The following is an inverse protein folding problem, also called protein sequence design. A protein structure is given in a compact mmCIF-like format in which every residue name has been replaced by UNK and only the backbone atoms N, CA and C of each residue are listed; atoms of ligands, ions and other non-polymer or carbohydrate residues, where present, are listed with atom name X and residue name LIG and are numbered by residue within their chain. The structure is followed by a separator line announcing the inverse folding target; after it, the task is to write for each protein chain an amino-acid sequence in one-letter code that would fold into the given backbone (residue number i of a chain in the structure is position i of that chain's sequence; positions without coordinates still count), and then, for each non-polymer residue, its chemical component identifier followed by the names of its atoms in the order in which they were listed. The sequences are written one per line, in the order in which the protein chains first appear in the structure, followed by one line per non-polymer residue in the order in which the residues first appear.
data_IF_083304059854
#
_entry.id   IF_083304059854
#
_cell.length_a   1.000
_cell.length_b   1.000
_cell.length_c   1.000
_cell.angle_alpha   90.00
_cell.angle_beta   90.00
_cell.angle_gamma   90.00
#
_symmetry.space_group_name_H-M   'P 1'
#
loop_
_entity.id
_entity.type
_entity.pdbx_description
1 polymer ?
#
# COMPACT_ATOMS: atom_id res chain seq x y z
N UNK A 1 5.86 -5.59 -18.99
CA UNK A 1 4.49 -5.42 -19.46
C UNK A 1 3.52 -4.98 -18.46
N UNK A 2 2.82 -3.77 -18.17
CA UNK A 2 2.53 -3.09 -16.95
C UNK A 2 1.11 -3.56 -17.09
N UNK A 3 0.28 -3.89 -15.93
CA UNK A 3 -1.16 -4.15 -16.48
C UNK A 3 -1.73 -2.64 -16.00
N UNK A 4 -2.98 -2.09 -17.31
CA UNK A 4 -3.53 -0.87 -16.44
C UNK A 4 -4.26 -1.06 -15.34
N UNK A 5 -4.31 -0.01 -14.39
CA UNK A 5 -5.12 0.05 -13.19
C UNK A 5 -6.43 0.68 -13.51
N UNK A 6 -7.63 0.44 -13.03
CA UNK A 6 -9.13 1.22 -12.97
C UNK A 6 -8.79 2.39 -11.81
N UNK A 7 -7.81 3.46 -11.61
CA UNK A 7 -7.88 4.13 -10.36
C UNK A 7 -9.32 4.32 -9.60
N UNK A 8 -10.55 4.80 -10.45
CA UNK A 8 -11.98 4.82 -10.21
C UNK A 8 -12.56 3.33 -9.63
N UNK A 9 -11.92 2.62 -9.70
CA UNK A 9 -12.57 1.19 -9.45
C UNK A 9 -12.30 0.30 -8.09
N UNK A 10 -12.88 0.69 -7.05
CA UNK A 10 -12.79 0.02 -5.83
C UNK A 10 -13.32 -1.42 -5.00
N UNK A 11 -12.56 -2.09 -5.00
CA UNK A 11 -13.58 -3.04 -4.47
C UNK A 11 -14.67 -2.71 -3.53
N UNK A 12 -16.02 -2.92 -3.34
CA UNK A 12 -16.65 -2.59 -2.10
C UNK A 12 -16.45 -3.14 -0.58
N UNK A 13 -17.40 -2.37 -0.03
CA UNK A 13 -16.44 -2.68 1.48
C UNK A 13 -17.71 -4.09 1.80
N UNK A 14 -18.79 -4.06 1.12
CA UNK A 14 -19.65 -4.78 1.39
C UNK A 14 -19.71 -6.32 0.99
N UNK A 15 -18.20 -6.52 -0.22
CA UNK A 15 -17.82 -7.60 -0.93
C UNK A 15 -16.60 -8.29 0.72
N UNK A 16 -15.99 -6.66 1.49
CA UNK A 16 -14.89 -7.27 2.08
C UNK A 16 -15.54 -8.07 3.12
N UNK A 17 -16.42 -7.25 3.72
CA UNK A 17 -17.21 -7.46 5.08
C UNK A 17 -17.61 -8.91 5.22
N UNK A 18 -18.06 -10.02 3.44
CA UNK A 18 -18.29 -10.93 3.29
C UNK A 18 -17.28 -12.46 3.47
N UNK A 19 -15.99 -11.46 3.83
CA UNK A 19 -15.22 -12.38 4.71
C UNK A 19 -14.17 -12.38 3.59
N UNK A 20 -13.14 -11.97 3.59
CA UNK A 20 -11.45 -12.03 3.00
C UNK A 20 -10.93 -12.52 3.56
N UNK A 21 -10.20 -13.79 2.98
CA UNK A 21 -8.65 -14.14 3.35
C UNK A 21 -7.29 -13.81 2.66
N UNK A 22 -6.44 -12.99 3.31
CA UNK A 22 -5.44 -12.88 2.79
C UNK A 22 -4.26 -13.28 2.86
N UNK A 23 -3.51 -13.46 2.18
CA UNK A 23 -2.28 -14.54 2.32
C UNK A 23 -0.98 -12.95 2.04
N UNK A 24 0.25 -13.37 2.31
CA UNK A 24 1.57 -12.60 1.91
C UNK A 24 2.54 -14.01 1.09
N UNK A 25 2.67 -13.27 0.13
CA UNK A 25 3.41 -13.73 -0.83
C UNK A 25 5.06 -13.05 -0.91
N UNK A 26 6.16 -13.88 -0.66
CA UNK A 26 7.19 -13.57 -1.33
C UNK A 26 8.54 -14.81 -1.81
N UNK A 27 8.89 -14.30 -2.34
CA UNK A 27 9.90 -14.93 -3.76
C UNK A 27 11.70 -14.88 -3.14
N UNK A 28 12.16 -16.08 -2.15
CA UNK A 28 13.30 -16.31 -2.12
C UNK A 28 13.97 -17.62 -2.84
N UNK A 29 14.96 -17.62 -3.47
CA UNK A 29 15.75 -18.67 -4.00
C UNK A 29 16.88 -19.06 -2.90
N UNK A 30 16.51 -19.92 -2.01
CA UNK A 30 17.76 -21.15 -1.26
C UNK A 30 19.23 -21.49 -2.39
N UNK A 31 20.18 -21.72 -1.88
CA UNK A 31 21.13 -22.48 -2.42
C UNK A 31 21.77 -23.14 -1.26
N UNK A 32 22.05 -24.19 -1.52
CA UNK A 32 22.57 -25.01 -0.52
C UNK A 32 24.08 -25.37 -1.34
N UNK A 33 24.80 -25.30 -0.33
CA UNK A 33 26.40 -25.93 -0.98
C UNK A 33 26.55 -27.21 -0.39
N UNK A 34 27.69 -27.82 -1.22
CA UNK A 34 28.25 -29.19 -0.70
C UNK A 34 28.31 -29.62 0.83
N UNK A 35 29.54 -28.50 0.95
CA UNK A 35 29.50 -28.62 2.32
C UNK A 35 28.66 -28.09 3.88
N UNK A 36 27.42 -27.72 3.33
CA UNK A 36 26.04 -27.79 4.06
C UNK A 36 25.85 -26.14 4.12
N UNK A 37 26.56 -25.41 3.90
CA UNK A 37 26.46 -23.86 3.70
C UNK A 37 25.10 -23.33 3.21
N UNK A 38 24.33 -22.56 3.56
CA UNK A 38 23.01 -21.86 3.10
C UNK A 38 23.09 -20.56 2.55
N UNK A 39 23.01 -20.52 1.33
CA UNK A 39 22.85 -18.97 0.97
C UNK A 39 20.99 -18.32 0.09
N UNK A 40 20.28 -17.90 0.93
CA UNK A 40 19.44 -17.39 0.65
C UNK A 40 18.94 -15.97 0.01
N UNK A 41 18.57 -15.59 -1.48
CA UNK A 41 18.50 -15.04 -2.00
C UNK A 41 17.29 -14.03 -2.08
N UNK A 42 17.21 -12.98 -1.90
CA UNK A 42 16.02 -12.24 -2.02
C UNK A 42 15.80 -11.78 -3.24
N UNK A 43 14.75 -12.78 -3.81
CA UNK A 43 14.43 -12.04 -5.20
C UNK A 43 13.05 -11.23 -5.09
N UNK A 44 12.42 -10.89 -4.48
CA UNK A 44 11.08 -9.60 -4.54
C UNK A 44 11.69 -8.71 -3.24
N UNK A 45 12.34 -7.80 -4.00
CA UNK A 45 12.27 -6.54 -2.75
C UNK A 45 11.01 -6.45 -1.73
N UNK A 46 10.06 -6.29 -2.42
CA UNK A 46 8.20 -6.35 -1.84
C UNK A 46 8.01 -7.55 -1.41
N UNK A 47 7.07 -7.26 -0.65
CA UNK A 47 5.53 -8.58 -0.65
C UNK A 47 4.73 -8.15 -1.33
N UNK A 48 4.56 -9.33 -2.36
CA UNK A 48 2.94 -9.19 -2.66
C UNK A 48 2.08 -9.90 -1.85
N UNK A 49 0.86 -9.19 -2.03
CA UNK A 49 -0.45 -9.84 -1.38
C UNK A 49 -1.59 -10.26 -2.12
N UNK A 50 -1.77 -11.64 -1.70
CA UNK A 50 -3.22 -12.47 -2.60
C UNK A 50 -4.66 -12.44 -1.73
N UNK A 51 -5.28 -11.73 -2.54
CA UNK A 51 -6.68 -11.76 -1.64
C UNK A 51 -7.88 -13.28 -1.81
N UNK A 52 -8.44 -13.90 -1.40
CA UNK A 52 -9.63 -14.77 -1.19
C UNK A 52 -10.80 -14.28 -1.02
N UNK A 53 -11.39 -14.09 -2.23
CA UNK A 53 -12.95 -13.27 -1.76
C UNK A 53 -14.30 -14.17 -1.97
N UNK A 54 -15.29 -13.47 -1.26
CA UNK A 54 -16.31 -14.48 -1.18
C UNK A 54 -16.32 -16.26 -0.60
N UNK A 55 -15.40 -16.06 0.80
CA UNK A 55 -15.09 -17.34 2.06
C UNK A 55 -16.68 -17.63 2.43
N UNK A 56 -17.14 -16.77 2.87
CA UNK A 56 -19.12 -16.34 3.30
C UNK A 56 -19.91 -16.67 2.49
N UNK A 57 -21.50 -16.74 2.82
CA UNK A 57 -21.95 -16.57 2.14
C UNK A 57 -22.26 -15.11 1.93
N UNK A 58 -22.79 -14.44 0.77
CA UNK A 58 -23.26 -13.30 0.51
C UNK A 58 -24.30 -12.82 0.20
N UNK A 59 -24.90 -11.93 0.48
CA UNK A 59 -26.16 -11.08 0.33
C UNK A 59 -26.29 -10.82 -1.41
N UNK A 60 -27.19 -11.15 -2.13
CA UNK A 60 -26.89 -10.90 -3.92
C UNK A 60 -26.74 -9.63 -4.05
N UNK A 61 -27.10 -8.43 -3.31
CA UNK A 61 -26.11 -7.44 -3.97
C UNK A 61 -24.76 -7.16 -3.72
N UNK A 62 -24.13 -7.97 -3.28
CA UNK A 62 -22.90 -8.12 -3.12
C UNK A 62 -22.06 -8.66 -3.92
N UNK A 63 -22.76 -9.88 -4.31
CA UNK A 63 -22.74 -10.80 -5.54
C UNK A 63 -22.74 -10.01 -6.78
N UNK A 64 -23.63 -9.54 -7.16
CA UNK A 64 -23.84 -8.65 -8.20
C UNK A 64 -22.60 -7.80 -8.21
N UNK A 65 -22.38 -6.91 -7.44
CA UNK A 65 -20.84 -5.85 -7.37
C UNK A 65 -19.84 -6.70 -7.96
N UNK A 66 -19.68 -7.94 -7.56
CA UNK A 66 -18.55 -8.86 -7.93
C UNK A 66 -18.34 -9.09 -9.38
N UNK A 67 -19.70 -9.72 -9.69
CA UNK A 67 -20.01 -9.80 -11.45
C UNK A 67 -19.92 -8.43 -11.95
N UNK A 68 -20.74 -7.42 -11.86
CA UNK A 68 -20.29 -5.89 -12.37
C UNK A 68 -18.81 -5.33 -12.38
N UNK A 69 -17.77 -5.94 -11.28
CA UNK A 69 -16.38 -5.62 -11.40
C UNK A 69 -15.87 -6.48 -12.32
N UNK A 70 -16.13 -7.85 -12.46
CA UNK A 70 -15.81 -9.03 -13.05
C UNK A 70 -15.50 -8.33 -14.45
N UNK A 71 -16.93 -7.96 -15.34
CA UNK A 71 -17.21 -7.45 -16.58
C UNK A 71 -16.25 -6.33 -16.46
N UNK A 72 -16.41 -5.58 -15.57
CA UNK A 72 -15.51 -3.68 -16.17
C UNK A 72 -13.96 -4.20 -15.89
N UNK A 73 -13.51 -5.27 -15.35
CA UNK A 73 -12.06 -5.56 -15.62
C UNK A 73 -11.48 -6.07 -16.96
N UNK A 74 -12.55 -7.04 -17.50
CA UNK A 74 -12.82 -7.35 -18.95
C UNK A 74 -12.30 -9.37 -18.32
N UNK A 75 -12.77 -9.82 -17.26
CA UNK A 75 -11.66 -11.03 -16.65
C UNK A 75 -10.73 -10.69 -16.07
N UNK A 76 -10.18 -9.79 -15.67
CA UNK A 76 -9.06 -9.56 -14.96
C UNK A 76 -7.64 -9.26 -15.85
N UNK A 77 -7.87 -8.61 -16.97
CA UNK A 77 -7.19 -7.90 -18.23
C UNK A 77 -6.73 -6.49 -17.54
N UNK A 78 -7.67 -5.60 -16.67
CA UNK A 78 -7.57 -4.76 -16.09
C UNK A 78 -7.29 -4.50 -14.41
N UNK A 79 -6.71 -3.87 -14.29
CA UNK A 79 -6.61 -4.01 -12.27
C UNK A 79 -7.63 -3.18 -11.95
N UNK A 80 -7.83 -3.43 -10.24
CA UNK A 80 -8.95 -2.86 -9.56
C UNK A 80 -8.22 -2.23 -8.18
N UNK A 81 -8.33 -1.33 -7.64
CA UNK A 81 -7.98 -1.08 -6.09
C UNK A 81 -8.61 -1.58 -5.47
N UNK A 82 -8.19 -2.50 -4.16
CA UNK A 82 -8.73 -2.96 -3.16
C UNK A 82 -7.83 -2.34 -2.00
N UNK A 83 -8.71 -1.93 -0.70
CA UNK A 83 -8.61 -1.26 0.92
C UNK A 83 -7.91 -2.86 1.78
N UNK A 84 -6.94 -3.40 1.54
CA UNK A 84 -6.62 -4.19 2.73
C UNK A 84 -6.95 -4.13 4.23
N UNK A 85 -7.80 -5.05 4.66
CA UNK A 85 -8.52 -5.01 5.68
C UNK A 85 -7.89 -5.27 6.93
N UNK A 86 -6.53 -5.50 6.69
CA UNK A 86 -5.39 -5.88 7.65
C UNK A 86 -4.49 -4.96 7.69
N UNK A 87 -4.30 -4.37 6.48
CA UNK A 87 -2.91 -3.01 6.82
C UNK A 87 -2.96 -2.14 5.84
N UNK A 88 -4.16 -1.29 6.06
CA UNK A 88 -4.51 -0.13 4.93
C UNK A 88 -4.24 1.18 5.41
N UNK A 89 -3.80 1.41 7.16
CA UNK A 89 -3.59 2.38 7.26
C UNK A 89 -2.16 2.62 8.17
N UNK A 90 -2.05 3.82 8.22
CA UNK A 90 -0.91 4.19 8.59
C UNK A 90 -0.84 5.90 9.52
N UNK A 91 -0.46 5.74 10.84
CA UNK A 91 -0.02 6.31 11.72
C UNK A 91 0.96 7.58 11.82
N UNK A 92 2.04 7.15 11.40
CA UNK A 92 3.44 7.34 11.59
C UNK A 92 4.31 6.94 10.33
N UNK A 93 3.77 7.45 9.25
CA UNK A 93 4.60 7.10 8.11
C UNK A 93 5.87 8.00 7.81
N UNK A 94 6.65 7.00 7.50
CA UNK A 94 8.20 8.03 6.86
C UNK A 94 7.87 8.78 5.93
N UNK A 95 9.09 9.22 5.17
CA UNK A 95 8.96 10.15 3.92
C UNK A 95 10.77 10.06 3.19
N UNK A 96 10.86 9.10 2.41
CA UNK A 96 12.22 9.61 1.85
C UNK A 96 12.66 10.65 0.53
N UNK A 97 13.30 11.27 0.85
CA UNK A 97 13.62 12.65 -0.12
C UNK A 97 13.70 12.08 -1.72
N UNK A 98 13.33 12.03 -2.42
CA UNK A 98 13.55 12.32 -3.85
C UNK A 98 14.28 13.02 -4.78
N UNK A 99 14.95 14.39 -3.87
CA UNK A 99 15.20 15.34 -4.56
C UNK A 99 14.03 17.06 -4.72
N UNK A 100 14.51 18.25 -5.15
CA UNK A 100 12.84 18.59 -5.29
C UNK A 100 11.66 18.91 -5.11
N UNK A 101 12.37 18.92 -3.48
CA UNK A 101 11.06 19.07 -2.62
C UNK A 101 9.91 17.70 -2.85
N UNK A 102 10.27 16.53 -3.46
CA UNK A 102 9.48 15.71 -3.53
C UNK A 102 9.73 14.36 -2.46
N UNK A 103 8.89 13.52 -2.32
CA UNK A 103 9.27 12.71 -1.20
C UNK A 103 8.39 11.56 -1.25
N UNK A 104 8.81 10.37 -1.37
CA UNK A 104 8.14 9.10 -1.12
C UNK A 104 7.25 8.74 -0.12
N UNK A 105 6.44 7.85 -0.22
CA UNK A 105 5.60 7.74 1.37
C UNK A 105 6.07 6.14 1.11
N UNK A 106 6.45 5.88 2.87
CA UNK A 106 7.13 4.32 2.98
C UNK A 106 6.03 4.34 4.69
N UNK A 107 5.38 3.50 4.33
CA UNK A 107 4.96 2.69 6.02
C UNK A 107 6.08 1.73 6.58
N UNK A 108 6.55 1.75 8.21
CA UNK A 108 7.22 1.13 8.28
C UNK A 108 6.96 0.16 9.62
N UNK A 109 7.30 -1.22 9.31
CA UNK A 109 6.75 -1.94 9.95
C UNK A 109 8.44 -2.23 11.14
N UNK A 110 7.94 -2.17 12.24
CA UNK A 110 9.02 -2.29 13.48
C UNK A 110 8.56 -3.76 14.03
N UNK A 111 9.72 -4.58 14.45
CA UNK A 111 9.62 -5.55 15.65
C UNK A 111 9.91 -5.13 16.55
N UNK A 112 8.87 -5.48 17.50
CA UNK A 112 8.91 -4.78 19.00
C UNK A 112 10.14 -4.76 20.21
N UNK A 113 10.55 -6.20 19.92
CA UNK A 113 11.42 -7.13 20.72
C UNK A 113 13.00 -6.46 20.15
N UNK A 114 13.31 -6.39 19.28
CA UNK A 114 14.79 -6.34 18.59
C UNK A 114 15.15 -4.89 17.71
N UNK A 115 13.69 -4.29 17.67
CA UNK A 115 13.74 -2.90 16.77
C UNK A 115 13.97 -3.06 15.49
N UNK A 116 13.98 -3.89 14.97
CA UNK A 116 14.41 -4.48 13.58
C UNK A 116 13.30 -3.45 12.84
N UNK A 117 13.29 -2.87 11.24
CA UNK A 117 12.68 -2.49 10.51
C UNK A 117 12.64 -2.69 9.58
N UNK A 118 11.55 -2.90 8.70
CA UNK A 118 11.52 -2.90 7.54
C UNK A 118 10.33 -1.93 6.91
N UNK A 119 10.79 -1.18 5.65
CA UNK A 119 9.74 -0.34 5.10
C UNK A 119 9.04 -0.70 3.54
N UNK A 120 8.22 -0.18 3.56
CA UNK A 120 7.17 -0.59 2.18
C UNK A 120 6.77 0.42 2.08
N UNK A 121 7.13 0.89 0.53
CA UNK A 121 7.01 1.52 -0.71
C UNK A 121 5.26 1.69 -0.66
N UNK A 122 4.72 2.91 -0.38
CA UNK A 122 3.77 3.10 -0.84
C UNK A 122 3.25 4.39 -2.24
N UNK A 123 2.36 3.12 -2.75
CA UNK A 123 2.11 3.65 -4.28
C UNK A 123 1.17 4.06 -4.67
N UNK A 124 -0.29 3.82 -3.49
CA UNK A 124 -1.46 4.28 -3.56
C UNK A 124 -2.10 5.17 -2.29
N UNK A 125 -1.65 5.77 -2.33
CA UNK A 125 -2.49 6.57 -0.63
C UNK A 125 -3.56 7.06 -1.32
N UNK A 126 -4.49 7.19 -0.58
CA UNK A 126 -6.02 7.65 -0.70
C UNK A 126 -5.87 9.57 -0.03
N UNK A 127 -6.29 10.14 -0.69
CA UNK A 127 -6.65 11.51 -0.43
C UNK A 127 -7.44 11.56 1.23
N UNK A 128 -8.06 11.00 0.70
CA UNK A 128 -9.11 10.72 2.11
C UNK A 128 -8.30 10.65 3.30
N UNK A 129 -8.24 11.83 4.22
CA UNK A 129 -7.54 11.22 5.78
C UNK A 129 -6.55 11.42 5.72
N UNK A 130 -5.72 12.09 4.44
CA UNK A 130 -4.07 11.80 4.64
C UNK A 130 -3.49 13.25 5.42
N UNK A 131 -3.38 13.20 6.44
CA UNK A 131 -2.23 13.89 7.08
C UNK A 131 -0.62 14.17 6.87
N UNK A 132 -0.16 15.35 6.95
CA UNK A 132 1.13 15.49 6.43
C UNK A 132 1.91 16.23 7.44
N UNK A 133 2.75 15.82 8.94
CA UNK A 133 3.10 16.61 9.97
C UNK A 133 4.56 17.12 9.77
N UNK A 134 5.30 17.57 10.74
CA UNK A 134 6.24 17.69 11.00
C UNK A 134 7.01 18.12 12.60
N UNK A 135 7.93 18.57 12.84
CA UNK A 135 7.99 19.28 14.29
C UNK A 135 7.28 19.95 14.98
N UNK A 136 6.95 21.00 14.13
CA UNK A 136 6.32 22.36 14.48
C UNK A 136 4.62 21.59 14.52
N UNK A 137 3.98 20.55 14.27
CA UNK A 137 2.90 20.19 14.13
C UNK A 137 2.07 19.54 12.47
N UNK A 138 0.90 19.58 12.05
CA UNK A 138 0.36 19.81 11.34
C UNK A 138 0.20 20.81 9.87
N UNK A 139 0.79 20.14 8.80
CA UNK A 139 1.29 20.92 7.59
C UNK A 139 -0.25 21.25 7.04
N UNK A 140 -0.51 22.17 6.57
CA UNK A 140 -1.65 22.69 6.08
C UNK A 140 -1.64 22.16 4.69
N UNK A 141 -2.97 21.58 4.33
CA UNK A 141 -3.04 21.16 2.90
C UNK A 141 -2.59 21.60 1.91
N UNK A 142 -2.99 23.18 1.96
CA UNK A 142 -2.28 23.82 0.93
C UNK A 142 -0.74 24.05 0.29
N UNK A 143 0.00 23.49 1.43
CA UNK A 143 1.20 23.63 1.58
C UNK A 143 2.23 22.20 0.85
N UNK A 144 1.34 21.73 0.04
CA UNK A 144 1.96 20.30 -0.38
C UNK A 144 0.69 19.68 -1.28
N UNK A 145 1.24 19.06 -2.66
CA UNK A 145 0.59 18.16 -3.37
C UNK A 145 0.78 16.80 -2.98
N UNK A 146 -0.11 15.79 -2.92
CA UNK A 146 -0.11 14.37 -3.15
C UNK A 146 -0.77 13.65 -4.40
N UNK A 147 0.30 12.77 -4.94
CA UNK A 147 0.09 11.95 -5.80
C UNK A 147 -0.46 10.76 -5.61
N UNK A 148 -1.52 10.59 -5.39
CA UNK A 148 -2.07 8.96 -5.18
C UNK A 148 -1.92 8.03 -6.28
N UNK A 149 -1.28 8.14 -7.49
CA UNK A 149 -0.86 6.86 -8.16
C UNK A 149 0.31 6.59 -8.01
N UNK A 150 1.59 7.16 -7.64
CA UNK A 150 3.12 7.19 -7.21
C UNK A 150 3.44 7.31 -6.03
N UNK A 151 2.01 7.81 -4.70
CA UNK A 151 2.42 7.92 -3.31
C UNK A 151 3.76 9.22 -3.03
N UNK A 152 3.90 9.99 -3.72
CA UNK A 152 5.08 10.95 -4.08
C UNK A 152 4.20 12.18 -3.26
N UNK A 153 4.73 12.91 -2.13
CA UNK A 153 4.14 14.14 -2.01
C UNK A 153 5.19 14.88 -2.44
N UNK A 154 4.81 16.34 -2.67
CA UNK A 154 5.41 17.37 -3.44
C UNK A 154 5.03 18.46 -2.56
N UNK A 155 6.29 19.28 -1.90
CA UNK A 155 5.92 20.51 -0.56
C UNK A 155 6.27 21.51 -1.81
N UNK A 156 5.00 22.64 -1.44
CA UNK A 156 4.59 24.06 -2.02
C UNK A 156 5.56 24.89 -0.85
N UNK A 157 6.56 25.61 -1.42
CA UNK A 157 7.00 26.81 -0.61
C UNK A 157 8.10 26.26 0.59
N UNK A 158 8.57 27.28 1.30
CA UNK A 158 9.37 26.74 2.39
C UNK A 158 8.56 26.37 3.88
N UNK A 159 8.81 24.89 3.70
CA UNK A 159 7.85 23.78 4.73
C UNK A 159 9.26 23.69 5.01
N UNK A 160 8.93 23.46 6.99
CA UNK A 160 9.77 22.78 7.53
C UNK A 160 9.77 21.32 7.58
N UNK A 161 10.96 21.11 7.02
CA UNK A 161 11.22 19.21 6.67
C UNK A 161 11.71 18.44 8.15
N UNK A 162 12.09 19.18 9.04
CA UNK A 162 12.56 18.25 10.03
C UNK A 162 11.49 17.11 10.60
N UNK A 163 11.98 16.27 10.67
CA UNK A 163 11.04 14.80 11.21
C UNK A 163 9.63 14.56 10.39
N UNK A 164 9.45 14.95 9.56
CA UNK A 164 8.53 14.83 8.42
C UNK A 164 7.51 13.52 8.61
N UNK A 165 6.80 13.32 9.09
CA UNK A 165 5.92 11.94 8.87
C UNK A 165 4.82 12.42 8.51
N UNK A 166 3.84 11.03 8.32
CA UNK A 166 2.18 10.90 7.49
C UNK A 166 1.75 10.15 8.27
N UNK A 167 0.15 10.46 8.15
CA UNK A 167 -0.60 9.35 8.06
C UNK A 167 -1.85 9.54 7.21
N UNK A 168 -2.66 8.09 7.36
CA UNK A 168 -3.56 8.23 6.14
C UNK A 168 -4.04 6.63 5.86
N UNK A 169 -4.90 6.03 4.67
CA UNK A 169 -5.02 4.92 4.22
C UNK A 169 -4.36 5.00 2.98
N UNK A 170 -4.04 3.72 2.02
CA UNK A 170 -3.62 3.20 1.03
C UNK A 170 -3.86 1.70 0.28
#
# INVERSE_FOLDING_TARGET
MTIPVLSAVVLPNSVIEAGVRGRQIRRNTRVATVNGAESINVVWSQTLREFEIGIAPMKREAWQQIETLHEITDGGAQGFLIEDPKDAKVANGILVSLGNNKYQLYKRYTEQASGITKDRKITRPRADGFSLRNVAGTINSADYSLDTSKGIVTLLGSVNTDLLRWSGKF
#
